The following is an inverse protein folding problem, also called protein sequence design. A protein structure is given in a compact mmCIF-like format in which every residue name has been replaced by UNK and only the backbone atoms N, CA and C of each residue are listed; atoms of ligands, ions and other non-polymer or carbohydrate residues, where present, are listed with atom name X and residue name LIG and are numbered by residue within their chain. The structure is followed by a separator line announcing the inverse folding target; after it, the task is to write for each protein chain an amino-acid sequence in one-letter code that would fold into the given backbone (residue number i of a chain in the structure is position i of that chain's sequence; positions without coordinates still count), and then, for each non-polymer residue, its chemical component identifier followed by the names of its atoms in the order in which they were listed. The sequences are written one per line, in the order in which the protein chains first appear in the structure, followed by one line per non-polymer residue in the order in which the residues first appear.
data_IF_855698978408
#
_entry.id   IF_855698978408
#
_cell.length_a   1.000
_cell.length_b   1.000
_cell.length_c   1.000
_cell.angle_alpha   90.00
_cell.angle_beta   90.00
_cell.angle_gamma   90.00
#
_symmetry.space_group_name_H-M   'P 1'
#
loop_
_entity.id
_entity.type
_entity.pdbx_description
1 polymer ?
#
# COMPACT_ATOMS: atom_id res chain seq x y z
N UNK A 1 -1.95 -13.32 21.95
CA UNK A 1 -2.01 -13.76 20.55
C UNK A 1 -2.38 -12.82 19.60
N UNK A 2 -2.12 -12.77 18.34
CA UNK A 2 -1.83 -12.02 16.93
C UNK A 2 -2.87 -11.01 17.43
N UNK A 3 -4.12 -11.80 17.59
CA UNK A 3 -5.96 -11.10 17.75
C UNK A 3 -5.25 -9.79 18.58
N UNK A 4 -4.82 -9.96 20.02
CA UNK A 4 -4.42 -9.02 21.02
C UNK A 4 -3.50 -8.03 20.21
N UNK A 5 -2.71 -8.23 19.37
CA UNK A 5 -1.71 -7.33 19.10
C UNK A 5 -2.21 -6.16 17.73
N UNK A 6 -3.16 -6.43 17.82
CA UNK A 6 -4.13 -5.88 16.32
C UNK A 6 -5.08 -4.44 16.92
N UNK A 7 -5.22 -4.00 16.23
CA UNK A 7 -4.72 -3.17 15.20
C UNK A 7 -3.03 -2.94 15.31
N UNK A 8 -2.38 -2.93 14.30
CA UNK A 8 -1.03 -2.61 14.19
C UNK A 8 -1.20 -0.97 14.16
N UNK A 9 -0.07 -0.50 15.05
CA UNK A 9 -0.29 0.70 15.00
C UNK A 9 0.58 1.43 15.07
N UNK A 10 1.28 2.74 14.18
CA UNK A 10 3.01 3.26 14.11
C UNK A 10 3.69 2.38 13.48
N UNK A 11 4.76 2.65 14.06
CA UNK A 11 6.12 2.02 13.19
C UNK A 11 6.29 0.76 14.08
N UNK A 12 5.96 -0.56 13.18
CA UNK A 12 5.95 -1.54 13.14
C UNK A 12 7.32 -2.28 12.81
N UNK A 13 7.85 -2.98 13.20
CA UNK A 13 9.06 -3.58 13.79
C UNK A 13 9.13 -4.93 13.67
N UNK A 14 7.80 -6.03 13.39
CA UNK A 14 7.30 -7.31 13.14
C UNK A 14 8.54 -7.98 12.70
N UNK A 15 7.71 -9.22 12.90
CA UNK A 15 8.82 -10.26 12.07
C UNK A 15 8.22 -9.82 10.29
N UNK A 16 9.85 -10.41 9.19
CA UNK A 16 9.37 -10.47 8.00
C UNK A 16 8.25 -11.05 7.56
N UNK A 17 7.94 -12.29 7.86
CA UNK A 17 6.56 -12.95 7.43
C UNK A 17 5.39 -11.65 7.77
N UNK A 18 5.57 -11.48 8.61
CA UNK A 18 4.53 -10.72 9.19
C UNK A 18 3.77 -9.18 8.29
N UNK A 19 5.44 -8.67 8.47
CA UNK A 19 5.18 -7.52 7.23
C UNK A 19 5.13 -8.61 5.27
N UNK A 20 5.54 -9.13 5.31
CA UNK A 20 5.19 -9.60 4.27
C UNK A 20 3.47 -9.77 3.69
N UNK A 21 2.85 -10.13 5.18
CA UNK A 21 1.05 -9.93 4.72
C UNK A 21 0.57 -9.05 4.77
N UNK A 22 1.34 -8.00 5.01
CA UNK A 22 0.72 -6.52 4.55
C UNK A 22 1.13 -5.97 3.82
N UNK A 23 2.11 -6.11 3.35
CA UNK A 23 3.16 -5.59 1.88
C UNK A 23 4.24 -6.44 1.55
N UNK A 24 4.32 -6.47 -0.18
CA UNK A 24 4.75 -6.97 -0.75
C UNK A 24 5.53 -6.66 -2.02
N UNK A 25 6.88 -6.12 -2.28
CA UNK A 25 7.41 -5.29 -3.71
C UNK A 25 8.06 -6.43 -4.21
N UNK A 26 7.52 -7.41 -5.46
CA UNK A 26 8.36 -7.72 -6.17
C UNK A 26 8.70 -7.20 -7.56
N UNK A 27 9.65 -7.21 -8.29
CA UNK A 27 10.40 -6.31 -9.29
C UNK A 27 9.80 -5.18 -9.04
N UNK A 28 9.67 -4.42 -7.83
CA UNK A 28 9.46 -2.99 -7.92
C UNK A 28 7.91 -2.83 -8.06
N UNK A 29 6.89 -4.40 -8.02
CA UNK A 29 5.58 -3.51 -7.75
C UNK A 29 5.35 -3.87 -6.52
N UNK A 30 4.27 -3.09 -6.06
CA UNK A 30 3.48 -2.99 -4.69
C UNK A 30 2.41 -4.09 -4.80
N UNK A 31 2.14 -4.68 -3.33
CA UNK A 31 1.16 -5.47 -3.39
C UNK A 31 0.88 -5.21 -2.34
N UNK A 32 -0.45 -4.76 -1.64
CA UNK A 32 -0.98 -4.43 -0.60
C UNK A 32 -2.00 -5.23 -0.10
N UNK A 33 -1.56 -5.87 1.35
CA UNK A 33 -1.99 -6.95 2.18
C UNK A 33 -2.68 -8.20 0.70
N UNK A 34 -1.38 -8.62 0.56
CA UNK A 34 -1.87 -10.12 -0.17
C UNK A 34 -1.95 -11.37 0.73
N UNK A 35 -1.50 -11.49 2.20
CA UNK A 35 -2.31 -12.49 2.96
C UNK A 35 -2.64 -11.89 4.18
N UNK A 36 -3.83 -10.82 3.99
CA UNK A 36 -4.39 -10.18 5.28
C UNK A 36 -4.70 -11.17 5.96
N UNK A 37 -4.75 -11.98 7.12
CA UNK A 37 -5.13 -13.06 8.16
C UNK A 37 -6.72 -11.99 8.42
N UNK A 38 -7.80 -13.22 8.43
CA UNK A 38 -9.21 -12.87 8.65
C UNK A 38 -9.16 -12.58 10.04
N UNK A 39 -8.54 -12.78 11.06
CA UNK A 39 -8.03 -12.20 12.49
C UNK A 39 -7.69 -10.94 12.84
N UNK A 40 -7.58 -10.01 11.61
CA UNK A 40 -7.23 -8.40 11.13
C UNK A 40 -8.61 -7.59 10.44
N UNK A 41 -9.01 -7.44 10.67
CA UNK A 41 -10.61 -7.31 10.11
C UNK A 41 -10.27 -5.50 9.98
N UNK A 42 -9.33 -5.22 11.18
CA UNK A 42 -9.39 -4.17 10.56
C UNK A 42 -7.89 -3.74 11.57
N UNK A 43 -7.08 -1.90 10.86
CA UNK A 43 -6.02 -2.15 11.52
C UNK A 43 -5.38 -0.85 10.48
N UNK A 44 -4.10 -0.51 10.85
CA UNK A 44 -3.37 0.17 10.15
C UNK A 44 -1.62 0.11 10.68
N UNK A 45 -0.82 0.24 9.58
CA UNK A 45 0.77 0.00 9.57
C UNK A 45 1.81 1.32 9.19
N UNK A 46 1.87 1.93 10.03
CA UNK A 46 2.87 2.89 9.27
C UNK A 46 4.50 2.61 9.52
N UNK A 47 5.21 3.37 7.94
CA UNK A 47 6.72 2.97 8.08
C UNK A 47 7.37 1.84 7.47
N UNK A 48 6.19 1.25 6.84
CA UNK A 48 6.68 -0.02 5.85
C UNK A 48 7.70 0.66 4.80
N UNK A 49 8.51 -0.37 4.60
CA UNK A 49 9.50 0.02 3.59
C UNK A 49 9.26 -0.99 2.65
N UNK A 50 8.84 -1.08 0.95
CA UNK A 50 9.01 -1.47 0.07
C UNK A 50 10.60 -1.44 -0.57
N UNK A 51 10.67 -2.83 -1.41
CA UNK A 51 11.75 -2.49 -2.59
C UNK A 51 12.14 -1.40 -3.28
N UNK A 52 12.31 -0.84 -4.21
CA UNK A 52 12.69 0.02 -4.81
C UNK A 52 11.98 1.50 -4.49
N UNK A 53 12.81 1.50 -2.81
CA UNK A 53 12.61 3.12 -2.26
C UNK A 53 11.60 3.38 -2.15
N UNK A 54 10.07 2.78 -1.63
CA UNK A 54 8.95 3.28 -1.58
C UNK A 54 8.93 3.19 0.03
N UNK A 55 7.96 4.40 0.86
CA UNK A 55 7.99 4.33 2.19
C UNK A 55 6.15 4.25 2.46
N UNK A 56 6.00 3.15 2.69
CA UNK A 56 4.19 3.34 3.01
C UNK A 56 3.68 2.75 4.28
N UNK A 57 2.41 3.51 4.00
CA UNK A 57 1.62 3.53 5.02
C UNK A 57 0.33 3.10 4.86
N UNK A 58 -0.16 1.70 5.27
CA UNK A 58 -1.48 0.82 5.13
C UNK A 58 -2.47 0.92 6.02
N UNK A 59 -3.69 0.94 5.58
CA UNK A 59 -5.27 1.83 6.59
C UNK A 59 -5.92 0.43 5.98
N UNK A 60 -6.48 -0.82 6.75
CA UNK A 60 -7.55 -1.39 6.08
C UNK A 60 -8.91 -2.16 7.13
N UNK A 61 -9.89 -2.28 6.61
CA UNK A 61 -10.97 -1.75 6.84
C UNK A 61 -12.00 -3.12 6.74
N UNK A 62 -12.57 -3.89 7.39
CA UNK A 62 -13.35 -4.80 6.62
C UNK A 62 -12.59 -5.98 6.34
N UNK A 63 -11.42 -6.20 6.48
CA UNK A 63 -10.54 -6.95 5.98
C UNK A 63 -9.79 -6.78 4.04
N UNK A 64 -10.23 -5.57 3.89
CA UNK A 64 -9.81 -5.18 3.00
C UNK A 64 -8.98 -3.43 2.94
N UNK A 65 -8.39 -3.17 1.84
CA UNK A 65 -7.82 -2.07 1.77
C UNK A 65 -8.69 -0.57 1.91
N UNK A 66 -8.12 0.27 3.37
CA UNK A 66 -9.02 1.59 2.61
C UNK A 66 -8.42 2.70 2.20
N UNK A 67 -6.93 2.61 2.55
CA UNK A 67 -6.00 3.47 2.00
C UNK A 67 -4.35 2.80 1.73
N UNK A 68 -3.83 3.43 1.05
CA UNK A 68 -2.04 3.36 1.37
C UNK A 68 -2.04 4.39 0.91
N UNK A 69 -0.58 4.96 1.62
CA UNK A 69 0.13 6.25 1.44
C UNK A 69 1.22 6.16 0.86
N UNK A 70 2.34 6.40 -0.16
CA UNK A 70 3.44 5.97 -0.23
C UNK A 70 4.11 7.11 -0.82
N UNK A 71 5.53 7.25 -0.64
CA UNK A 71 6.27 8.31 -0.26
C UNK A 71 7.14 7.44 -1.76
N UNK A 72 7.91 8.08 -2.61
CA UNK A 72 8.79 7.03 -3.22
C UNK A 72 10.66 8.25 -3.24
N UNK A 73 11.58 7.65 -3.06
CA UNK A 73 12.48 7.83 -3.00
C UNK A 73 13.52 8.86 -3.78
N UNK A 74 12.56 8.29 -5.31
CA UNK A 74 13.43 8.97 -6.11
C UNK A 74 11.99 9.46 -7.13
N UNK A 75 12.41 9.79 -8.65
CA UNK A 75 11.41 10.14 -9.07
C UNK A 75 11.42 8.61 -10.30
N UNK A 76 9.95 8.19 -10.85
CA UNK A 76 10.22 6.85 -11.71
C UNK A 76 8.40 6.74 -11.48
N UNK A 77 8.51 5.36 -12.33
CA UNK A 77 6.96 5.32 -12.51
C UNK A 77 6.89 3.76 -11.46
N UNK A 78 5.58 4.32 -11.01
CA UNK A 78 5.39 3.12 -9.96
C UNK A 78 3.93 2.51 -9.78
N UNK A 79 4.52 1.31 -9.65
CA UNK A 79 3.14 -0.27 -10.16
C UNK A 79 3.07 -0.79 -9.03
N UNK A 80 0.99 -0.51 -9.16
CA UNK A 80 0.66 -1.38 -7.89
C UNK A 80 0.09 -2.48 -8.50
N UNK A 81 -0.24 -3.89 -7.71
CA UNK A 81 -1.09 -4.45 -8.03
C UNK A 81 -2.64 -4.22 -7.74
N UNK A 82 -3.63 -4.47 -8.75
CA UNK A 82 -4.86 -4.30 -8.35
C UNK A 82 -5.42 -5.62 -7.92
N UNK A 83 -6.19 -6.08 -7.55
CA UNK A 83 -7.06 -7.46 -7.23
C UNK A 83 -8.71 -7.04 -7.67
N UNK A 84 -9.48 -7.80 -7.93
CA UNK A 84 -10.98 -7.43 -8.83
C UNK A 84 -11.26 -5.90 -8.23
N UNK A 85 -10.56 -5.66 -7.18
CA UNK A 85 -11.15 -3.73 -7.07
C UNK A 85 -10.26 -3.44 -7.97
N UNK A 86 -10.77 -2.04 -8.57
CA UNK A 86 -9.84 -1.17 -8.79
C UNK A 86 -9.50 0.15 -7.66
N UNK A 87 -8.27 0.94 -8.16
CA UNK A 87 -7.94 1.90 -7.50
C UNK A 87 -7.86 3.41 -8.33
N UNK A 88 -7.85 4.50 -7.13
CA UNK A 88 -7.39 5.47 -7.88
C UNK A 88 -6.24 6.37 -6.96
N UNK A 89 -5.34 6.82 -7.60
CA UNK A 89 -4.39 7.65 -6.83
C UNK A 89 -4.74 9.34 -7.06
N UNK A 90 -4.53 9.90 -5.68
CA UNK A 90 -4.52 11.04 -5.64
C UNK A 90 -3.06 11.60 -4.96
N UNK A 91 -2.84 13.25 -5.74
CA UNK A 91 -1.11 13.14 -4.99
C UNK A 91 -1.40 13.94 -3.49
N UNK A 92 -0.44 14.82 -2.77
CA UNK A 92 -0.88 15.59 -1.59
C UNK A 92 -1.92 16.89 -1.70
N UNK A 93 -2.13 17.17 -2.75
CA UNK A 93 -2.88 18.29 -2.97
C UNK A 93 -4.69 18.03 -3.10
N UNK A 94 -4.54 16.56 -3.24
CA UNK A 94 -6.06 15.67 -3.67
C UNK A 94 -6.41 15.79 -4.96
N UNK A 95 -5.38 16.06 -6.17
CA UNK A 95 -5.88 16.39 -7.01
C UNK A 95 -5.24 14.31 -7.78
N UNK A 96 -6.16 14.02 -8.89
CA UNK A 96 -6.25 12.80 -8.75
C UNK A 96 -5.38 12.40 -10.14
N UNK A 97 -3.97 11.43 -10.06
CA UNK A 97 -3.00 10.83 -10.47
C UNK A 97 -3.33 10.08 -11.67
N UNK A 98 -3.15 10.64 -13.27
CA UNK A 98 -3.15 9.59 -14.17
C UNK A 98 -2.58 8.58 -14.14
N UNK A 99 -3.33 7.15 -14.53
CA UNK A 99 -3.00 5.69 -14.09
C UNK A 99 -3.28 5.16 -15.29
N UNK A 100 -2.28 4.10 -15.70
CA UNK A 100 -2.33 3.75 -16.62
C UNK A 100 -2.50 2.29 -16.39
N UNK A 101 -3.81 1.41 -17.09
CA UNK A 101 -3.89 0.14 -16.53
C UNK A 101 -3.05 -0.96 -17.58
N UNK A 102 -2.78 -2.15 -16.85
CA UNK A 102 -1.99 -3.08 -18.04
C UNK A 102 -2.56 -4.39 -17.21
N UNK A 103 -3.83 -4.61 -17.15
CA UNK A 103 -4.08 -6.14 -16.56
C UNK A 103 -4.44 -5.77 -15.46
N UNK A 104 -3.66 -6.64 -14.21
CA UNK A 104 -3.88 -6.53 -12.75
C UNK A 104 -3.00 -4.97 -12.31
N UNK A 105 -2.59 -4.55 -12.89
CA UNK A 105 -1.18 -3.10 -12.85
C UNK A 105 -1.52 -1.93 -13.04
N UNK A 106 -1.80 -1.20 -11.79
CA UNK A 106 -1.69 0.05 -11.96
C UNK A 106 -0.68 0.75 -12.15
N UNK A 107 -0.26 1.94 -13.27
CA UNK A 107 1.18 2.22 -13.66
C UNK A 107 0.78 3.66 -13.35
N UNK A 108 1.56 4.43 -12.26
CA UNK A 108 1.76 6.02 -12.54
C UNK A 108 3.00 6.20 -12.07
N UNK A 109 3.31 7.64 -12.69
CA UNK A 109 4.58 8.65 -12.51
C UNK A 109 4.65 8.88 -11.00
N UNK A 110 5.51 9.33 -10.25
CA UNK A 110 5.70 9.70 -8.95
C UNK A 110 6.90 10.26 -9.03
N UNK A 111 6.88 11.07 -8.29
CA UNK A 111 8.08 12.03 -7.69
C UNK A 111 8.78 11.84 -6.30
N UNK A 112 9.94 12.19 -6.06
CA UNK A 112 11.05 11.73 -4.58
C UNK A 112 10.02 12.77 -4.09
N UNK A 113 9.84 11.99 -2.92
CA UNK A 113 9.31 12.70 -1.49
C UNK A 113 8.32 13.18 -1.63
N UNK A 114 7.30 13.08 -2.65
CA UNK A 114 5.76 13.39 -2.53
C UNK A 114 4.81 12.24 -2.25
N UNK A 115 4.05 12.76 -1.70
CA UNK A 115 2.63 11.92 -0.95
C UNK A 115 1.56 11.39 -2.14
N UNK A 116 1.64 9.96 -2.59
CA UNK A 116 0.48 9.27 -3.55
C UNK A 116 -0.33 8.88 -2.54
N UNK A 117 -1.68 8.94 -2.42
CA UNK A 117 -2.42 7.82 -1.81
C UNK A 117 -3.41 7.31 -2.75
N UNK A 118 -3.88 5.97 -2.51
CA UNK A 118 -3.96 5.19 -3.23
C UNK A 118 -5.10 4.92 -2.29
N UNK A 119 -6.57 4.57 -2.98
CA UNK A 119 -8.17 4.00 -2.18
C UNK A 119 -8.77 3.31 -3.30
N UNK A 120 -9.26 2.81 -2.82
CA UNK A 120 -10.31 1.76 -3.84
C UNK A 120 -11.34 2.79 -4.53
N UNK A 121 -11.22 2.25 -5.57
CA UNK A 121 -12.66 2.58 -6.73
C UNK A 121 -13.75 2.70 -6.11
N UNK A 122 -14.62 3.97 -5.93
CA UNK A 122 -16.02 3.63 -5.61
C UNK A 122 -17.03 3.20 -6.84
#
# INVERSE_FOLDING_TARGET
SLHDALPIYGNFGGTAAVLEMLLQSYRGELHFLPALPAAWPQGRCRGLRARAGYAVDLHWEEGALSRAEIVPATDRNCTVLQGAGKFTVADETGAEIACREEGHRLCFEVKAGRTYTVTPKV
#
